data_IF_595952328683
#
_entry.id   IF_595952328683
#
_cell.length_a   1.000
_cell.length_b   1.000
_cell.length_c   1.000
_cell.angle_alpha   90.00
_cell.angle_beta   90.00
_cell.angle_gamma   90.00
#
_symmetry.space_group_name_H-M   'P 1'
#
loop_
_entity.id
_entity.type
_entity.pdbx_description
1 polymer ?
#
# COMPACT_ATOMS: atom_id res chain seq x y z
N UNK A 1 4.71 0.92 -11.80
CA UNK A 1 3.97 0.87 -12.93
C UNK A 1 3.52 -0.52 -12.66
N UNK A 2 2.78 -1.41 -12.78
CA UNK A 2 1.84 -2.56 -12.36
C UNK A 2 0.93 -3.50 -14.23
N UNK A 3 1.12 -4.55 -14.16
CA UNK A 3 0.68 -5.19 -15.57
C UNK A 3 -0.97 -5.41 -14.89
N UNK A 4 -0.70 -6.03 -13.75
CA UNK A 4 -2.30 -6.03 -13.89
C UNK A 4 -3.18 -4.73 -13.35
N UNK A 5 -4.32 -5.02 -13.34
CA UNK A 5 -5.33 -4.22 -12.81
C UNK A 5 -5.06 -3.54 -11.70
N UNK A 6 -5.14 -1.73 -11.67
CA UNK A 6 -4.98 -0.94 -10.70
C UNK A 6 -6.36 -0.38 -10.31
N UNK A 7 -7.01 -0.07 -9.63
CA UNK A 7 -7.96 1.21 -9.66
C UNK A 7 -8.03 2.01 -8.47
N UNK A 8 -8.78 2.81 -8.68
CA UNK A 8 -8.84 4.69 -7.58
C UNK A 8 -9.09 3.51 -6.49
N UNK A 9 -9.82 3.11 -6.04
CA UNK A 9 -10.13 2.48 -5.08
C UNK A 9 -8.83 1.42 -4.22
N UNK A 10 -7.93 1.21 -4.72
CA UNK A 10 -6.37 0.05 -4.67
C UNK A 10 -5.67 1.41 -4.04
N UNK A 11 -5.95 2.76 -3.69
CA UNK A 11 -4.65 3.55 -4.11
C UNK A 11 -4.99 4.36 -3.18
N UNK A 12 -6.63 4.41 -2.85
CA UNK A 12 -7.24 5.25 -1.97
C UNK A 12 -7.39 4.76 -0.57
N UNK A 13 -6.84 5.41 0.63
CA UNK A 13 -7.19 5.07 1.71
C UNK A 13 -8.20 6.23 2.77
N UNK A 14 -8.57 6.00 3.68
CA UNK A 14 -9.88 6.73 4.23
C UNK A 14 -8.52 6.93 6.13
N UNK A 15 -7.83 6.42 6.52
CA UNK A 15 -6.74 6.20 6.91
C UNK A 15 -5.46 5.42 6.81
N UNK A 16 -4.70 5.68 7.85
CA UNK A 16 -3.38 4.93 7.69
C UNK A 16 -3.57 3.83 7.85
N UNK A 17 -4.58 3.08 9.24
CA UNK A 17 -4.79 2.19 9.42
C UNK A 17 -5.30 0.76 8.88
N UNK A 18 -5.77 1.65 7.74
CA UNK A 18 -6.27 0.64 6.40
C UNK A 18 -4.98 0.24 5.94
N UNK A 19 -3.98 0.51 5.80
CA UNK A 19 -2.74 -0.28 5.43
C UNK A 19 -2.37 -1.38 6.24
N UNK A 20 -2.73 -1.15 7.42
CA UNK A 20 -2.91 -2.63 8.75
C UNK A 20 -3.76 -4.06 8.04
N UNK A 21 -4.90 -2.94 7.60
CA UNK A 21 -6.15 -4.30 8.57
C UNK A 21 -6.77 -4.75 6.82
N UNK A 22 -6.72 -3.85 5.81
CA UNK A 22 -7.17 -3.98 4.74
C UNK A 22 -6.54 -4.60 3.30
N UNK A 23 -6.17 -6.15 3.11
CA UNK A 23 -4.96 -6.27 2.26
C UNK A 23 -5.84 -6.11 0.38
N UNK A 24 -6.54 -4.85 0.66
CA UNK A 24 -6.95 -4.52 -0.66
C UNK A 24 -6.39 -3.45 -1.17
N UNK A 25 -5.68 -2.73 0.48
CA UNK A 25 -4.83 -1.44 0.30
C UNK A 25 -3.14 -1.95 -0.23
N UNK A 26 -3.37 -2.95 -0.21
CA UNK A 26 -1.57 -3.20 -0.25
C UNK A 26 -0.95 -2.75 -1.77
N UNK A 27 -1.42 -2.14 -2.71
CA UNK A 27 -0.79 -1.47 -3.58
C UNK A 27 -0.86 -0.09 -2.93
N UNK A 28 -1.51 0.56 -2.20
CA UNK A 28 -1.35 1.68 -1.68
C UNK A 28 -0.05 1.86 -0.74
N UNK A 29 -0.40 0.62 -0.24
CA UNK A 29 1.18 0.22 1.16
C UNK A 29 2.38 0.15 0.21
N UNK A 30 2.39 -0.68 -1.06
CA UNK A 30 3.98 -0.80 -2.08
C UNK A 30 4.11 0.33 -1.86
N UNK A 31 3.36 1.47 -2.53
CA UNK A 31 3.50 2.79 -3.23
C UNK A 31 4.10 4.07 -1.89
N UNK A 32 3.74 3.67 -0.70
CA UNK A 32 3.95 4.21 0.20
C UNK A 32 5.28 4.19 0.73
N UNK A 33 5.67 2.87 0.77
CA UNK A 33 6.79 2.02 1.68
C UNK A 33 7.77 2.55 0.31
N UNK A 34 7.69 2.41 -1.01
CA UNK A 34 8.76 2.91 -1.52
C UNK A 34 9.38 4.48 -1.75
N UNK A 35 7.96 5.14 -1.40
CA UNK A 35 8.05 6.67 -1.24
C UNK A 35 9.06 7.00 -0.23
N UNK A 36 9.03 6.04 1.20
CA UNK A 36 9.11 6.36 2.09
C UNK A 36 11.33 6.08 2.42
N UNK A 37 11.32 4.63 1.80
CA UNK A 37 12.61 4.31 1.24
C UNK A 37 13.47 4.95 0.68
N UNK A 38 12.62 5.83 -0.44
CA UNK A 38 13.70 6.74 -1.60
C UNK A 38 13.87 8.04 -0.68
N UNK A 39 13.07 8.27 0.06
CA UNK A 39 13.09 9.53 0.68
C UNK A 39 14.01 9.53 2.10
N UNK A 40 13.87 8.36 2.53
CA UNK A 40 14.83 8.17 3.89
C UNK A 40 16.29 7.99 3.07
N UNK A 41 16.98 7.34 2.07
CA UNK A 41 18.01 7.36 1.14
C UNK A 41 18.34 8.37 0.43
N UNK A 42 17.37 9.83 0.41
CA UNK A 42 17.55 10.95 -0.61
C UNK A 42 17.05 12.13 0.38
N UNK A 43 17.50 12.24 1.64
CA UNK A 43 17.12 13.56 2.15
C UNK A 43 17.16 14.93 1.32
N UNK A 44 17.97 15.22 0.81
CA UNK A 44 18.27 16.65 -0.47
C UNK A 44 16.51 16.61 -1.27
N UNK A 45 15.79 15.44 -1.69
CA UNK A 45 14.47 15.69 -1.90
C UNK A 45 13.51 15.64 -0.78
N UNK A 46 13.43 16.01 0.21
CA UNK A 46 12.78 16.45 1.65
C UNK A 46 11.87 17.29 1.48
N UNK A 47 12.42 18.61 0.69
CA UNK A 47 11.54 19.84 0.58
C UNK A 47 10.38 19.96 -0.68
N UNK A 48 10.70 18.50 -1.14
CA UNK A 48 10.07 18.73 -2.51
C UNK A 48 8.64 18.18 -2.66
N UNK A 49 7.82 18.50 -3.30
CA UNK A 49 6.16 17.70 -2.93
C UNK A 49 6.23 16.39 -4.02
N UNK A 50 6.50 15.60 -3.33
CA UNK A 50 6.68 14.23 -3.87
C UNK A 50 5.31 13.19 -3.80
N UNK A 51 4.71 12.96 -4.72
CA UNK A 51 3.23 11.68 -4.83
C UNK A 51 3.89 10.24 -5.38
N UNK A 52 3.06 9.35 -4.98
CA UNK A 52 3.47 7.89 -5.47
C UNK A 52 1.91 7.60 -6.15
N UNK A 53 2.19 6.95 -6.94
CA UNK A 53 1.20 6.68 -8.17
C UNK A 53 1.41 5.33 -9.10
N UNK A 54 0.59 5.09 -9.55
CA UNK A 54 0.98 3.28 -10.31
C UNK A 54 0.36 4.02 -11.95
N UNK A 55 0.73 3.57 -12.81
CA UNK A 55 0.42 3.48 -14.53
C UNK A 55 -0.09 1.82 -14.20
N UNK A 56 -1.35 1.99 -14.46
CA UNK A 56 -2.55 0.22 -14.93
C UNK A 56 -1.84 0.06 -16.41
N UNK A 57 -1.27 -0.90 -16.39
CA UNK A 57 -1.27 -1.85 -18.20
C UNK A 57 -3.21 -2.01 -18.65
N UNK A 58 -3.41 -2.42 -17.80
CA UNK A 58 -5.04 -2.32 -18.07
C UNK A 58 -6.01 -1.61 -18.09
N UNK A 59 -5.38 -0.68 -17.58
CA UNK A 59 -6.32 0.43 -17.77
C UNK A 59 -5.39 1.74 -18.38
N UNK A 60 -4.47 1.87 -19.20
CA UNK A 60 -3.68 3.18 -19.38
C UNK A 60 -4.43 4.47 -19.36
N UNK A 61 -5.73 4.00 -20.23
CA UNK A 61 -6.32 5.59 -20.33
C UNK A 61 -7.01 6.43 -18.73
N UNK A 62 -6.24 6.38 -17.91
CA UNK A 62 -6.62 6.92 -16.70
C UNK A 62 -5.63 7.43 -15.74
N UNK A 63 -4.30 7.29 -17.12
CA UNK A 63 -3.00 8.02 -16.61
C UNK A 63 -2.42 7.47 -14.76
N UNK A 64 -1.64 8.10 -14.73
CA UNK A 64 -1.15 8.01 -12.98
C UNK A 64 -2.15 7.94 -12.22
N UNK A 65 -2.02 6.86 -11.30
CA UNK A 65 -3.23 6.60 -10.37
C UNK A 65 -2.32 6.73 -8.73
N UNK A 66 -2.44 8.04 -8.44
CA UNK A 66 -1.47 7.97 -7.05
C UNK A 66 -2.34 7.99 -6.07
N UNK A 67 -1.89 7.52 -4.49
CA UNK A 67 -2.11 7.53 -2.98
C UNK A 67 -2.83 8.55 -3.12
N UNK A 68 -3.92 8.11 -2.41
CA UNK A 68 -5.06 9.24 -2.41
C UNK A 68 -6.14 9.38 -0.40
N UNK A 69 -5.82 10.20 0.00
CA UNK A 69 -6.84 10.15 1.21
C UNK A 69 -7.98 10.34 0.44
N UNK A 70 -9.24 9.21 1.24
CA UNK A 70 -10.41 9.39 0.97
C UNK A 70 -11.79 9.87 1.77
N UNK A 71 -11.87 10.80 1.68
CA UNK A 71 -13.26 11.52 3.01
C UNK A 71 -14.46 11.96 1.88
N UNK A 72 -15.55 11.23 2.36
CA UNK A 72 -17.09 11.58 2.26
C UNK A 72 -16.99 11.67 0.24
N UNK A 73 -16.45 10.42 -0.38
CA UNK A 73 -16.34 10.43 -1.90
C UNK A 73 -15.43 11.34 -2.30
N UNK A 74 -14.87 12.18 -2.28
CA UNK A 74 -13.95 12.91 -2.66
C UNK A 74 -12.24 12.58 -2.35
N UNK A 75 -11.49 12.06 -3.63
CA UNK A 75 -10.30 11.61 -3.06
C UNK A 75 -9.01 12.72 -3.70
N UNK A 76 -8.19 12.84 -2.73
CA UNK A 76 -7.41 13.60 -2.52
C UNK A 76 -5.89 13.08 -2.79
N UNK A 77 -5.07 13.28 -3.73
CA UNK A 77 -3.36 13.20 -3.83
C UNK A 77 -2.87 13.44 -2.21
N UNK A 78 -2.21 12.34 -1.57
CA UNK A 78 -1.40 12.49 -0.60
C UNK A 78 -0.16 13.08 -0.77
N UNK A 79 0.14 14.35 -0.54
CA UNK A 79 1.83 14.79 -0.63
C UNK A 79 2.12 14.07 0.46
N UNK A 80 3.64 13.10 0.09
CA UNK A 80 4.49 13.03 0.96
C UNK A 80 5.50 13.79 1.53
N UNK A 81 5.24 14.18 2.19
CA UNK A 81 5.50 14.97 3.60
C UNK A 81 6.14 14.42 4.65
N UNK A 82 6.85 14.74 5.72
CA UNK A 82 7.30 14.65 6.96
C UNK A 82 6.34 13.37 8.08
N UNK A 83 5.07 14.69 7.49
CA UNK A 83 3.95 14.19 8.73
C UNK A 83 3.68 12.54 8.24
N UNK A 84 3.38 11.98 6.96
CA UNK A 84 3.15 11.26 5.94
C UNK A 84 4.49 10.08 5.98
N UNK A 85 5.61 10.71 6.32
CA UNK A 85 6.22 9.30 6.52
C UNK A 85 6.27 9.05 7.84
N UNK A 86 6.29 9.57 9.31
CA UNK A 86 6.21 9.14 10.16
C UNK A 86 5.18 8.58 10.43
N UNK A 87 3.56 8.45 9.54
CA UNK A 87 2.77 7.71 9.97
C UNK A 87 3.46 6.37 9.33
N UNK A 88 3.92 6.25 7.85
CA UNK A 88 4.23 4.98 7.21
C UNK A 88 5.53 4.01 8.13
N UNK A 89 6.29 5.22 8.84
CA UNK A 89 7.20 4.09 9.69
C UNK A 89 6.61 3.66 10.40
N UNK A 90 5.80 4.07 11.38
CA UNK A 90 4.38 3.56 12.43
C UNK A 90 3.85 2.10 11.78
N UNK A 91 3.46 2.60 10.94
CA UNK A 91 2.67 1.32 10.25
C UNK A 91 3.86 0.03 9.90
N UNK A 92 4.84 0.52 9.38
CA UNK A 92 6.16 -0.80 9.63
C UNK A 92 6.59 -1.23 10.49
N UNK A 93 6.85 -0.23 11.27
CA UNK A 93 7.14 -0.47 13.03
C UNK A 93 5.95 -1.65 13.62
N UNK A 94 4.56 -1.50 13.23
CA UNK A 94 3.43 -2.54 13.83
C UNK A 94 3.45 -3.38 12.54
N UNK A 95 4.15 -3.72 11.78
CA UNK A 95 3.78 -4.55 10.43
C UNK A 95 4.74 -5.85 10.99
N UNK A 96 5.96 -5.20 11.32
CA UNK A 96 7.27 -5.75 11.77
C UNK A 96 6.87 -6.72 13.58
N UNK A 97 6.47 -5.24 14.22
CA UNK A 97 6.09 -5.86 15.77
C UNK A 97 4.98 -7.22 15.56
N UNK A 98 4.17 -6.98 14.64
CA UNK A 98 3.08 -8.59 14.46
C UNK A 98 3.84 -9.71 14.12
N UNK A 99 4.62 -9.84 12.91
CA UNK A 99 5.72 -10.42 12.35
C UNK A 99 6.20 -11.53 13.29
N UNK A 100 6.81 -10.44 14.22
CA UNK A 100 7.46 -10.73 14.93
C UNK A 100 7.40 -11.93 16.48
N UNK A 101 5.92 -11.42 16.83
CA UNK A 101 5.69 -11.55 18.22
C UNK A 101 4.01 -12.56 17.82
N UNK A 102 3.28 -12.20 16.65
CA UNK A 102 2.11 -12.95 16.69
C UNK A 102 1.86 -14.23 15.66
N UNK A 103 1.92 -15.54 15.70
CA UNK A 103 1.18 -16.52 15.05
C UNK A 103 0.80 -16.16 13.41
N UNK A 104 1.76 -17.02 12.64
CA UNK A 104 0.67 -16.57 11.30
C UNK A 104 -0.76 -17.41 11.24
N UNK A 105 -2.00 -16.82 11.28
CA UNK A 105 -3.13 -17.37 10.93
C UNK A 105 -3.49 -17.34 9.28
N UNK A 106 -4.37 -18.58 9.26
CA UNK A 106 -4.80 -18.59 7.27
C UNK A 106 -5.72 -17.54 7.26
N UNK A 107 -5.67 -17.24 6.29
CA UNK A 107 -6.41 -16.39 5.10
C UNK A 107 -7.86 -16.79 5.23
N UNK A 108 -9.02 -16.14 5.64
CA UNK A 108 -10.45 -16.88 5.77
C UNK A 108 -10.99 -16.59 4.26
N UNK A 109 -9.91 -15.62 3.17
CA UNK A 109 -10.50 -16.00 1.54
C UNK A 109 -9.67 -16.59 1.17
N UNK A 110 -11.03 -17.64 0.83
CA UNK A 110 -10.31 -19.06 -0.12
C UNK A 110 -9.85 -18.73 -1.40
N UNK A 111 -10.26 -17.74 -2.14
CA UNK A 111 -10.08 -16.99 -3.49
C UNK A 111 -8.91 -16.89 -3.85
N UNK A 112 -8.10 -16.60 -2.61
CA UNK A 112 -6.24 -16.02 -2.05
C UNK A 112 -5.44 -17.77 -2.38
N UNK A 113 -6.26 -18.59 -1.90
CA UNK A 113 -5.87 -19.90 -1.90
C UNK A 113 -5.47 -20.66 -3.27
N UNK A 114 -6.31 -20.33 -4.26
CA UNK A 114 -6.61 -20.88 -5.40
C UNK A 114 -5.07 -20.93 -6.14
N UNK A 115 -4.52 -20.19 -6.18
CA UNK A 115 -2.92 -19.88 -6.67
C UNK A 115 -2.00 -19.83 -6.11
N UNK A 116 -2.17 -20.48 -4.60
CA UNK A 116 -0.87 -20.01 -3.72
C UNK A 116 -0.09 -21.52 -4.02
N UNK A 117 1.68 -21.17 -3.71
CA UNK A 117 2.22 -21.86 -4.07
C UNK A 117 2.34 -23.03 -3.30
N UNK A 118 1.65 -22.56 -1.64
CA UNK A 118 1.96 -23.36 -0.46
C UNK A 118 0.68 -24.18 0.22
N UNK A 119 -0.33 -23.98 -1.21
CA UNK A 119 -1.46 -25.12 -0.88
C UNK A 119 -1.09 -26.72 -0.43
N UNK A 120 0.04 -27.12 -0.75
CA UNK A 120 0.58 -28.85 -0.49
C UNK A 120 0.44 -28.79 1.26
N UNK A 121 0.99 -27.62 1.72
CA UNK A 121 1.49 -27.69 2.78
C UNK A 121 0.64 -27.08 4.09
N UNK A 122 -0.13 -25.82 3.18
CA UNK A 122 -1.45 -25.18 4.48
C UNK A 122 -2.65 -26.22 4.82
N UNK A 123 -2.14 -26.90 4.57
CA UNK A 123 -3.32 -28.36 5.11
C UNK A 123 -4.94 -27.50 4.25
N UNK A 124 -4.89 -27.41 3.61
CA UNK A 124 -6.50 -26.54 3.21
C UNK A 124 -6.36 -26.31 1.75
#
# INVERSE_FOLDING_TARGET
YKTGKVSKSDVSIPDFNELLENPNKAKAFQLLVYAYIYLKNNPQYSDREVIAGNFSFKNLKEGLLTVAKSINRKKETIIINKAVLNNVEEIIAEVIDKIMNEDFTKTTEISRCKYCDYRSICNR
#
